data_IF_152269876929
#
_entry.id   IF_152269876929
#
_cell.length_a   1.000
_cell.length_b   1.000
_cell.length_c   1.000
_cell.angle_alpha   90.00
_cell.angle_beta   90.00
_cell.angle_gamma   90.00
#
_symmetry.space_group_name_H-M   'P 1'
#
loop_
_entity.id
_entity.type
_entity.pdbx_description
1 polymer ?
#
# COMPACT_ATOMS: atom_id res chain seq x y z
N UNK A 1 -0.53 -39.49 -27.88
CA UNK A 1 -0.40 -38.44 -27.70
C UNK A 1 -1.72 -38.52 -26.33
N UNK A 2 -0.81 -38.19 -25.15
CA UNK A 2 -1.29 -38.05 -23.80
C UNK A 2 -2.48 -36.37 -23.33
N UNK A 3 -3.77 -36.70 -23.15
CA UNK A 3 -4.38 -35.40 -22.70
C UNK A 3 -4.15 -34.73 -21.29
N UNK A 4 -3.36 -33.59 -21.50
CA UNK A 4 -3.15 -33.00 -20.53
C UNK A 4 -3.52 -32.55 -19.27
N UNK A 5 -3.68 -33.06 -18.26
CA UNK A 5 -5.00 -32.22 -17.14
C UNK A 5 -4.46 -31.18 -16.71
N UNK A 6 -5.82 -29.77 -16.69
CA UNK A 6 -6.04 -29.10 -15.87
C UNK A 6 -5.25 -28.80 -14.49
N UNK A 7 -4.03 -27.75 -14.01
CA UNK A 7 -3.38 -28.03 -12.85
C UNK A 7 -4.60 -27.05 -12.45
N UNK A 8 -5.74 -27.56 -11.92
CA UNK A 8 -6.21 -26.57 -10.71
C UNK A 8 -6.47 -27.77 -9.78
N UNK A 9 -6.87 -26.76 -9.02
CA UNK A 9 -7.05 -28.07 -7.06
C UNK A 9 -7.79 -27.37 -6.34
N UNK A 10 -9.10 -27.49 -5.72
CA UNK A 10 -10.04 -26.75 -4.81
C UNK A 10 -9.81 -27.66 -3.81
N UNK A 11 -9.04 -26.66 -2.81
CA UNK A 11 -9.19 -27.14 -1.50
C UNK A 11 -10.51 -27.36 -0.30
N UNK A 12 -10.47 -27.34 1.22
CA UNK A 12 -11.39 -27.70 1.71
C UNK A 12 -12.03 -26.83 1.77
N UNK A 13 -11.37 -25.58 1.44
CA UNK A 13 -12.26 -24.40 1.80
C UNK A 13 -12.69 -23.77 0.49
N UNK A 14 -12.63 -24.40 -0.71
CA UNK A 14 -13.11 -24.25 -1.74
C UNK A 14 -12.19 -23.30 -2.54
N UNK A 15 -11.10 -23.04 -2.37
CA UNK A 15 -10.83 -21.81 -2.77
C UNK A 15 -9.59 -22.64 -3.41
N UNK A 16 -9.57 -22.39 -5.37
CA UNK A 16 -9.12 -22.69 -6.22
C UNK A 16 -7.60 -22.68 -6.34
N UNK A 17 -6.33 -23.59 -6.54
CA UNK A 17 -5.71 -23.31 -6.48
C UNK A 17 -4.87 -24.10 -7.84
N UNK A 18 -3.62 -23.45 -8.10
CA UNK A 18 -2.92 -23.92 -9.33
C UNK A 18 -1.87 -24.67 -8.62
N UNK A 19 -2.03 -26.00 -9.98
CA UNK A 19 -0.75 -26.87 -9.65
C UNK A 19 -1.35 -27.29 -8.00
N UNK A 20 -0.04 -27.92 -7.68
CA UNK A 20 0.53 -27.80 -6.28
C UNK A 20 0.77 -26.87 -5.58
N UNK A 21 0.87 -25.73 -5.62
CA UNK A 21 1.16 -24.18 -5.00
C UNK A 21 0.50 -23.59 -4.19
N UNK A 22 0.38 -23.17 -3.26
CA UNK A 22 -0.45 -21.68 -2.80
C UNK A 22 -0.97 -20.66 -3.54
N UNK A 23 -0.18 -20.50 -4.78
CA UNK A 23 -0.92 -19.39 -5.74
C UNK A 23 -2.24 -19.75 -6.18
N UNK A 24 -3.67 -19.03 -5.92
CA UNK A 24 -5.07 -19.34 -6.17
C UNK A 24 -4.94 -19.03 -8.00
N UNK A 25 -6.06 -19.65 -8.07
CA UNK A 25 -7.00 -18.48 -9.66
C UNK A 25 -7.18 -17.35 -9.48
N UNK A 26 -7.36 -16.88 -8.23
CA UNK A 26 -7.95 -15.33 -8.75
C UNK A 26 -6.29 -14.54 -8.83
N UNK A 27 -5.46 -15.20 -8.33
CA UNK A 27 -4.05 -14.20 -8.51
C UNK A 27 -3.76 -14.21 -10.03
N UNK A 28 -3.49 -15.88 -10.57
CA UNK A 28 -3.03 -15.12 -12.17
C UNK A 28 -4.23 -14.59 -12.97
N UNK A 29 -5.75 -14.92 -12.88
CA UNK A 29 -6.85 -14.34 -13.19
C UNK A 29 -6.87 -12.78 -13.11
N UNK A 30 -6.49 -12.05 -11.69
CA UNK A 30 -6.38 -10.69 -11.72
C UNK A 30 -4.88 -10.10 -12.42
N UNK A 31 -3.57 -11.40 -12.38
CA UNK A 31 -2.56 -10.64 -12.89
C UNK A 31 -2.93 -10.49 -14.29
N UNK A 32 -3.82 -11.17 -14.93
CA UNK A 32 -3.72 -11.53 -16.41
C UNK A 32 -4.38 -10.33 -16.93
N UNK A 33 -5.27 -9.66 -15.71
CA UNK A 33 -6.51 -8.79 -16.09
C UNK A 33 -6.12 -7.71 -15.96
N UNK A 34 -4.63 -7.30 -15.63
CA UNK A 34 -3.92 -6.14 -15.46
C UNK A 34 -3.27 -6.49 -16.03
N UNK A 35 -3.22 -6.79 -17.49
CA UNK A 35 -2.49 -6.58 -18.79
C UNK A 35 -1.43 -7.33 -18.56
N UNK A 36 -0.96 -8.11 -17.64
CA UNK A 36 0.59 -9.15 -17.47
C UNK A 36 0.32 -10.02 -18.41
N UNK A 37 1.85 -10.23 -19.33
CA UNK A 37 2.05 -11.85 -19.89
C UNK A 37 1.89 -12.80 -19.13
N UNK A 38 2.08 -14.15 -19.51
CA UNK A 38 2.17 -15.20 -18.91
C UNK A 38 3.72 -15.10 -18.37
N UNK A 39 4.29 -14.71 -19.16
CA UNK A 39 5.94 -14.53 -18.63
C UNK A 39 6.00 -13.48 -17.63
N UNK A 40 5.51 -12.83 -17.63
CA UNK A 40 5.35 -12.10 -16.64
C UNK A 40 4.34 -12.09 -14.93
N UNK A 41 3.51 -12.81 -15.17
CA UNK A 41 3.24 -13.98 -14.15
C UNK A 41 4.23 -14.31 -13.42
N UNK A 42 4.59 -15.28 -14.35
CA UNK A 42 6.04 -16.56 -14.21
C UNK A 42 6.88 -15.72 -13.02
N UNK A 43 7.19 -14.35 -13.30
CA UNK A 43 8.41 -13.85 -12.79
C UNK A 43 7.99 -13.33 -11.53
N UNK A 44 6.42 -12.95 -11.05
CA UNK A 44 6.10 -12.65 -10.05
C UNK A 44 5.80 -13.58 -9.41
N UNK A 45 5.70 -14.91 -10.03
CA UNK A 45 5.33 -16.13 -8.88
C UNK A 45 5.85 -17.25 -9.20
N UNK A 46 7.27 -17.03 -9.14
CA UNK A 46 8.14 -18.02 -9.34
C UNK A 46 8.27 -19.73 -9.33
N UNK A 47 7.43 -20.05 -8.13
CA UNK A 47 6.96 -21.18 -7.55
C UNK A 47 5.72 -21.70 -8.73
N UNK A 48 5.19 -21.10 -10.09
CA UNK A 48 4.37 -21.35 -10.97
C UNK A 48 5.41 -21.72 -12.01
N UNK A 49 5.18 -22.98 -12.73
CA UNK A 49 4.94 -23.22 -14.08
C UNK A 49 5.21 -22.67 -15.19
N UNK A 50 5.65 -22.31 -16.10
CA UNK A 50 5.02 -21.49 -17.25
C UNK A 50 3.86 -21.92 -18.10
N UNK A 51 4.38 -23.60 -17.93
CA UNK A 51 3.36 -23.84 -18.72
C UNK A 51 1.91 -24.14 -18.06
N UNK A 52 1.75 -24.31 -16.35
CA UNK A 52 0.64 -24.29 -15.88
C UNK A 52 -0.27 -23.04 -16.05
N UNK A 53 0.88 -21.86 -15.87
CA UNK A 53 -0.07 -20.40 -16.48
C UNK A 53 -0.82 -20.34 -17.38
N UNK A 54 -0.22 -21.05 -18.73
CA UNK A 54 -0.54 -20.91 -20.22
C UNK A 54 -2.32 -21.74 -19.68
N UNK A 55 -1.93 -22.95 -19.01
CA UNK A 55 -3.34 -23.84 -18.77
C UNK A 55 -4.60 -23.01 -18.40
N UNK A 56 -3.77 -22.47 -17.32
CA UNK A 56 -4.99 -21.33 -16.15
C UNK A 56 -5.36 -20.31 -17.49
N UNK A 57 -4.63 -19.74 -17.94
CA UNK A 57 -5.07 -18.61 -18.71
C UNK A 57 -6.00 -19.14 -19.81
N UNK A 58 -5.80 -20.23 -20.62
CA UNK A 58 -6.72 -20.60 -21.70
C UNK A 58 -7.83 -21.30 -21.01
N UNK A 59 -7.67 -21.62 -19.65
CA UNK A 59 -9.31 -22.25 -18.97
C UNK A 59 -9.79 -20.76 -18.30
N UNK A 60 -9.11 -20.13 -18.11
CA UNK A 60 -10.03 -18.78 -17.47
C UNK A 60 -10.95 -17.94 -18.78
N UNK A 61 -10.21 -17.83 -20.25
CA UNK A 61 -10.46 -16.80 -21.38
C UNK A 61 -11.75 -18.07 -21.99
N UNK A 62 -11.94 -19.48 -21.62
CA UNK A 62 -12.81 -20.19 -21.98
C UNK A 62 -14.18 -20.16 -21.31
N UNK A 63 -13.85 -20.03 -19.87
CA UNK A 63 -14.67 -20.02 -18.94
C UNK A 63 -14.97 -18.65 -18.02
N UNK A 64 -14.87 -17.33 -19.02
CA UNK A 64 -15.02 -16.07 -18.24
C UNK A 64 -16.10 -16.06 -16.99
N UNK A 65 -17.12 -16.38 -17.69
CA UNK A 65 -18.44 -16.14 -16.94
C UNK A 65 -18.43 -16.68 -15.55
N UNK A 66 -17.93 -18.26 -15.62
CA UNK A 66 -18.00 -18.88 -13.98
C UNK A 66 -16.86 -18.49 -13.49
N UNK A 67 -15.67 -18.28 -13.92
CA UNK A 67 -14.30 -17.87 -13.43
C UNK A 67 -14.81 -16.93 -12.45
N UNK A 68 -15.42 -15.17 -13.60
CA UNK A 68 -16.03 -14.21 -12.77
C UNK A 68 -16.61 -14.32 -11.24
N UNK A 69 -17.82 -14.90 -11.83
CA UNK A 69 -18.77 -15.80 -10.58
C UNK A 69 -18.06 -16.03 -9.46
N UNK A 70 -17.02 -17.26 -9.53
CA UNK A 70 -16.40 -17.56 -8.14
C UNK A 70 -15.80 -16.47 -7.73
N UNK A 71 -14.72 -15.41 -8.62
CA UNK A 71 -13.90 -14.41 -8.20
C UNK A 71 -15.01 -13.17 -7.54
N UNK A 72 -16.11 -13.45 -7.93
CA UNK A 72 -17.14 -11.85 -7.17
C UNK A 72 -17.40 -12.99 -5.71
N UNK A 73 -17.85 -14.17 -5.95
CA UNK A 73 -18.14 -14.49 -4.47
C UNK A 73 -16.89 -14.51 -3.48
N UNK A 74 -15.64 -15.26 -3.61
CA UNK A 74 -14.70 -14.53 -3.01
C UNK A 74 -14.43 -13.58 -2.66
N UNK A 75 -14.56 -12.42 -3.65
CA UNK A 75 -14.61 -10.94 -2.86
C UNK A 75 -15.63 -10.68 -2.00
N UNK A 76 -16.89 -10.77 -2.05
CA UNK A 76 -18.04 -10.86 -1.30
C UNK A 76 -17.72 -11.14 -0.13
N UNK A 77 -17.15 -12.69 0.46
CA UNK A 77 -16.87 -13.23 1.62
C UNK A 77 -15.36 -12.90 2.17
N UNK A 78 -15.02 -12.64 1.67
CA UNK A 78 -13.66 -11.32 2.38
C UNK A 78 -14.24 -10.44 2.52
N UNK A 79 -15.27 -9.43 2.52
CA UNK A 79 -15.26 -8.23 2.48
C UNK A 79 -16.35 -8.18 3.59
N UNK A 80 -17.17 -9.53 3.95
CA UNK A 80 -17.88 -10.27 4.80
C UNK A 80 -17.50 -10.24 6.05
N UNK A 81 -15.89 -11.30 5.88
CA UNK A 81 -15.24 -11.50 7.06
C UNK A 81 -14.40 -10.28 7.80
N UNK A 82 -14.51 -9.35 6.21
CA UNK A 82 -13.70 -8.24 7.06
C UNK A 82 -14.51 -6.62 7.69
N UNK A 83 -16.02 -6.96 7.39
CA UNK A 83 -16.79 -5.86 8.50
C UNK A 83 -17.33 -6.78 9.46
N UNK A 84 -16.69 -8.24 9.96
CA UNK A 84 -17.32 -8.71 11.20
C UNK A 84 -16.06 -8.51 11.85
N UNK A 85 -15.20 -8.65 11.41
CA UNK A 85 -13.68 -8.35 12.12
C UNK A 85 -13.12 -6.87 12.65
N UNK A 86 -13.64 -5.90 11.56
CA UNK A 86 -13.38 -4.44 11.95
C UNK A 86 -15.04 -4.42 12.65
N UNK A 87 -16.35 -4.45 12.57
CA UNK A 87 -16.95 -4.15 13.95
C UNK A 87 -16.90 -5.13 14.70
N UNK A 88 -15.97 -6.22 15.40
CA UNK A 88 -15.71 -7.26 16.46
C UNK A 88 -15.32 -5.67 17.33
N UNK A 89 -16.01 -5.51 18.52
CA UNK A 89 -15.88 -4.55 19.78
C UNK A 89 -14.29 -4.66 20.29
N UNK A 90 -13.70 -5.98 20.32
CA UNK A 90 -12.53 -6.17 21.13
C UNK A 90 -11.20 -6.26 20.00
N UNK A 91 -11.33 -5.92 18.38
CA UNK A 91 -10.76 -5.41 17.45
C UNK A 91 -10.69 -4.07 17.30
N UNK A 92 -11.81 -3.29 18.12
CA UNK A 92 -11.75 -1.80 17.71
C UNK A 92 -11.03 -1.56 18.66
N UNK A 93 -11.17 -2.51 20.07
CA UNK A 93 -10.17 -1.69 21.43
C UNK A 93 -9.22 -1.44 21.27
N UNK A 94 -8.63 -2.58 20.43
CA UNK A 94 -7.02 -3.15 20.20
C UNK A 94 -6.31 -2.08 18.99
N UNK A 95 -6.96 -1.85 18.02
CA UNK A 95 -7.21 -0.61 16.96
C UNK A 95 -6.91 0.52 17.80
N UNK A 96 -8.00 1.18 18.58
CA UNK A 96 -7.68 2.46 19.37
C UNK A 96 -6.50 2.81 20.02
N UNK A 97 -6.43 1.59 20.79
CA UNK A 97 -5.00 1.83 21.24
C UNK A 97 -3.39 1.64 20.77
N UNK A 98 -3.72 0.88 20.03
CA UNK A 98 -2.50 1.18 18.85
C UNK A 98 -1.87 2.33 18.25
N UNK A 99 -3.64 3.24 17.58
CA UNK A 99 -3.41 4.57 17.10
C UNK A 99 -3.00 5.56 17.83
N UNK A 100 -4.02 5.84 19.21
CA UNK A 100 -3.30 6.65 20.70
C UNK A 100 -1.62 6.09 21.02
N UNK A 101 -0.97 5.15 21.12
CA UNK A 101 0.22 5.13 21.28
C UNK A 101 1.14 5.71 19.70
N UNK A 102 0.74 5.16 18.77
CA UNK A 102 1.36 6.02 17.75
C UNK A 102 1.62 7.50 17.64
N UNK A 103 0.06 8.08 17.84
CA UNK A 103 0.05 9.73 17.69
C UNK A 103 0.69 10.24 19.16
N UNK A 104 1.11 9.70 20.33
CA UNK A 104 1.46 9.64 21.71
C UNK A 104 3.53 10.15 20.92
N UNK A 105 3.83 8.95 20.33
CA UNK A 105 5.10 8.80 19.64
C UNK A 105 5.46 10.19 18.66
N UNK A 106 4.51 10.43 17.72
CA UNK A 106 4.38 11.55 17.24
C UNK A 106 5.05 12.75 17.57
N UNK A 107 4.01 13.35 19.00
CA UNK A 107 3.99 14.09 19.70
C UNK A 107 5.04 14.54 20.12
N UNK A 108 5.66 13.51 20.65
CA UNK A 108 6.84 13.11 21.61
C UNK A 108 8.45 13.42 20.51
N UNK A 109 8.27 12.88 19.16
CA UNK A 109 9.19 13.78 18.04
C UNK A 109 9.12 15.08 17.75
N UNK A 110 7.78 15.39 17.65
CA UNK A 110 7.83 16.83 17.36
C UNK A 110 8.61 17.93 17.98
N UNK A 111 8.22 17.16 19.72
CA UNK A 111 8.28 18.05 20.63
C UNK A 111 9.41 18.14 21.10
N UNK A 112 10.32 16.59 21.06
CA UNK A 112 11.73 16.81 20.68
C UNK A 112 12.51 18.03 19.51
N UNK A 113 11.87 17.42 18.52
CA UNK A 113 12.36 18.54 17.50
C UNK A 113 12.20 20.06 17.69
N UNK A 114 11.07 20.52 18.16
CA UNK A 114 10.57 22.28 18.43
C UNK A 114 11.52 22.44 19.30
N UNK A 115 12.44 21.75 20.54
CA UNK A 115 13.00 22.55 21.97
C UNK A 115 14.28 22.41 21.33
N UNK A 116 14.59 21.27 20.31
CA UNK A 116 16.61 21.22 20.05
C UNK A 116 16.04 22.93 19.11
N UNK A 117 15.64 22.85 18.04
CA UNK A 117 15.59 24.26 16.92
C UNK A 117 15.44 25.35 17.83
N UNK A 118 14.72 25.25 18.90
CA UNK A 118 14.85 26.40 19.74
C UNK A 118 15.93 26.99 20.30
N UNK A 119 16.98 25.84 21.10
CA UNK A 119 17.96 25.80 21.63
C UNK A 119 18.90 26.06 21.02
N UNK A 120 18.97 25.77 19.58
CA UNK A 120 19.99 25.79 18.38
C UNK A 120 19.68 27.33 17.88
N UNK A 121 18.67 27.98 17.90
CA UNK A 121 18.71 28.95 17.46
C UNK A 121 18.87 29.92 18.67
N UNK A 122 18.59 30.02 20.01
CA UNK A 122 19.37 31.06 20.93
C UNK A 122 21.01 30.82 20.66
N UNK A 123 21.78 30.12 20.38
CA UNK A 123 22.51 29.66 20.56
C UNK A 123 23.47 30.51 19.76
N UNK A 124 22.77 30.83 18.02
CA UNK A 124 23.52 31.56 17.03
C UNK A 124 23.19 33.10 17.57
N UNK A 125 22.45 33.46 18.60
CA UNK A 125 22.13 34.60 19.19
C UNK A 125 23.05 35.43 20.09
N UNK A 126 24.50 35.04 20.65
CA UNK A 126 25.09 35.16 21.50
C UNK A 126 26.55 35.91 20.63
N UNK A 127 26.30 36.41 19.53
CA UNK A 127 27.44 36.90 18.38
C UNK A 127 27.58 37.94 18.29
N UNK A 128 26.61 39.09 18.08
CA UNK A 128 26.28 40.09 17.49
C UNK A 128 25.89 41.36 18.70
N UNK A 129 27.65 41.84 18.92
CA UNK A 129 27.85 43.13 19.70
C UNK A 129 28.49 44.02 19.03
N UNK A 130 28.17 44.83 18.85
CA UNK A 130 29.28 46.17 17.97
C UNK A 130 28.67 46.33 16.32
N UNK A 131 28.07 46.96 16.36
CA UNK A 131 28.08 48.55 15.91
C UNK A 131 27.23 49.31 15.13
N UNK A 132 26.68 50.38 15.79
CA UNK A 132 25.73 51.61 15.04
C UNK A 132 26.61 52.98 15.54
N UNK A 133 26.53 54.10 14.81
CA UNK A 133 25.41 54.77 14.28
C UNK A 133 25.35 55.22 12.86
N UNK A 134 24.62 55.83 12.05
CA UNK A 134 24.14 57.73 12.13
C UNK A 134 22.76 57.54 11.25
N UNK A 135 22.02 57.99 11.54
CA UNK A 135 20.47 58.60 11.10
C UNK A 135 21.41 59.70 10.19
N UNK A 136 20.99 59.96 9.10
CA UNK A 136 20.80 61.21 8.11
C UNK A 136 19.40 61.40 7.84
N UNK A 137 18.58 62.65 8.05
CA UNK A 137 17.02 62.88 7.48
C UNK A 137 17.86 63.63 6.60
N UNK A 138 17.20 63.44 4.87
CA UNK A 138 16.81 64.32 3.94
C UNK A 138 16.00 63.97 3.25
N UNK A 139 15.37 65.31 3.44
CA UNK A 139 13.70 65.77 2.46
C UNK A 139 14.48 65.81 1.31
N UNK A 140 12.84 65.98 0.15
CA UNK A 140 12.87 66.60 -1.15
C UNK A 140 13.08 65.83 -2.07
N UNK A 141 12.39 65.42 -2.97
CA UNK A 141 11.84 66.11 -4.05
C UNK A 141 12.30 65.64 -5.34
N UNK A 142 10.87 65.73 -6.49
CA UNK A 142 11.31 65.77 -7.94
C UNK A 142 11.32 64.43 -8.72
N UNK A 143 9.93 64.06 -9.03
CA UNK A 143 8.70 63.89 -10.52
C UNK A 143 9.65 63.93 -12.14
N UNK A 144 8.50 63.04 -12.47
CA UNK A 144 8.42 62.78 -13.70
C UNK A 144 9.29 61.95 -14.53
N UNK A 145 8.51 61.06 -15.48
CA UNK A 145 7.08 60.65 -16.33
C UNK A 145 6.56 59.59 -16.10
#
# INVERSE_FOLDING_TARGET
>A
METQSLPLQVDQDGVVRVGGTRVTLDTVAHAFNDVNTAEEIMSHYPVLKLADIYAVISYYLNNRAAVNSYLQQQENAAEKTWLEIESAPDYQLFRHRLLARRAAREKSSQQRNSQQTRISTNALCAGCYAAAPIWISSQTAILLP
#
